data_IF_516258271427
#
_entry.id   IF_516258271427
#
_cell.length_a   1.000
_cell.length_b   1.000
_cell.length_c   1.000
_cell.angle_alpha   90.00
_cell.angle_beta   90.00
_cell.angle_gamma   90.00
#
_symmetry.space_group_name_H-M   'P 1'
#
loop_
_entity.id
_entity.type
_entity.pdbx_description
1 polymer ?
#
# COMPACT_ATOMS: atom_id res chain seq x y z
N UNK A 1 -11.16 7.71 2.30
CA UNK A 1 -10.25 6.16 1.92
C UNK A 1 -9.42 6.00 2.80
N UNK A 2 -9.30 4.16 2.76
CA UNK A 2 -8.29 3.79 3.63
C UNK A 2 -7.56 3.15 3.08
N UNK A 3 -5.91 3.16 3.48
CA UNK A 3 -4.75 2.90 2.07
C UNK A 3 -4.59 2.01 3.19
N UNK A 4 -4.05 0.73 2.99
CA UNK A 4 -3.24 -0.25 3.81
C UNK A 4 -1.46 -0.29 3.07
N UNK A 5 -0.80 -0.88 3.16
CA UNK A 5 0.38 -1.13 3.16
C UNK A 5 0.73 -2.63 3.77
N UNK A 6 0.68 -3.44 3.18
CA UNK A 6 1.18 -4.49 3.93
C UNK A 6 2.35 -5.12 3.51
N UNK A 7 2.71 -5.63 4.60
CA UNK A 7 4.14 -6.04 4.63
C UNK A 7 4.70 -6.54 5.93
N UNK A 8 6.03 -7.19 6.33
CA UNK A 8 6.82 -7.30 7.17
C UNK A 8 7.35 -6.05 7.74
N UNK A 9 8.01 -4.74 7.36
CA UNK A 9 8.44 -3.86 7.83
C UNK A 9 10.13 -3.66 7.06
N UNK A 10 9.67 -4.35 5.96
CA UNK A 10 11.36 -4.48 4.81
C UNK A 10 10.83 -3.42 4.24
N UNK A 11 12.56 -2.77 4.12
CA UNK A 11 12.51 -1.49 2.87
C UNK A 11 11.86 -1.52 1.61
N UNK A 12 10.94 -2.32 1.35
CA UNK A 12 10.23 -2.00 0.28
C UNK A 12 8.85 -1.54 0.57
N UNK A 13 8.49 -2.20 1.64
CA UNK A 13 7.59 -1.72 2.35
C UNK A 13 7.43 -0.37 2.75
N UNK A 14 8.38 0.12 3.33
CA UNK A 14 8.72 1.40 3.58
C UNK A 14 9.21 2.10 2.17
N UNK A 15 9.55 2.32 1.24
CA UNK A 15 9.53 2.84 0.08
C UNK A 15 8.10 2.93 -0.82
N UNK A 16 7.22 1.88 -0.41
CA UNK A 16 6.15 1.95 -0.75
C UNK A 16 5.12 2.70 0.18
N UNK A 17 5.55 2.65 1.16
CA UNK A 17 4.73 4.01 2.11
C UNK A 17 5.04 5.22 1.40
N UNK A 18 6.10 5.36 1.39
CA UNK A 18 6.71 6.94 1.25
C UNK A 18 6.33 7.24 -0.60
N UNK A 19 5.78 6.42 -1.30
CA UNK A 19 5.73 6.93 -2.37
C UNK A 19 4.25 7.03 -2.71
N UNK A 20 3.31 5.98 -1.43
CA UNK A 20 1.87 6.46 -1.30
C UNK A 20 1.62 7.76 -0.66
N UNK A 21 2.37 8.17 -0.19
CA UNK A 21 2.30 9.50 0.74
C UNK A 21 2.47 10.72 -0.54
N UNK A 22 3.22 10.13 -1.01
CA UNK A 22 3.87 11.67 -1.93
C UNK A 22 2.55 11.71 -3.18
N UNK A 23 2.37 10.50 -3.68
CA UNK A 23 1.08 10.54 -4.11
C UNK A 23 -0.10 10.80 -3.70
N UNK A 24 -0.74 10.98 -2.38
CA UNK A 24 -1.88 11.74 -2.15
C UNK A 24 -1.38 12.89 -1.99
N UNK A 25 -0.42 13.35 -1.28
CA UNK A 25 -0.30 15.01 -1.72
C UNK A 25 0.10 15.43 -2.84
N UNK A 26 0.53 14.53 -3.75
CA UNK A 26 0.27 15.41 -5.16
C UNK A 26 -1.51 15.10 -5.75
N UNK A 27 -1.79 14.25 -5.64
CA UNK A 27 -3.64 14.45 -5.62
C UNK A 27 -4.35 15.12 -4.93
N UNK A 28 -3.66 16.07 -3.70
CA UNK A 28 -4.62 16.38 -3.13
C UNK A 28 -5.71 16.10 -2.40
N UNK A 29 -5.55 14.48 -1.99
CA UNK A 29 -6.65 13.83 -1.62
C UNK A 29 -6.51 13.56 0.13
N UNK A 30 -7.25 13.67 0.52
CA UNK A 30 -7.50 12.65 2.04
C UNK A 30 -7.81 11.24 2.24
N UNK A 31 -6.88 10.49 3.21
CA UNK A 31 -6.29 9.40 3.00
C UNK A 31 -6.09 9.03 4.09
N UNK A 32 -6.13 7.80 4.82
CA UNK A 32 -5.67 7.14 6.01
C UNK A 32 -5.15 5.82 5.43
N UNK A 33 -3.43 6.44 5.76
CA UNK A 33 -2.70 5.15 5.32
C UNK A 33 -2.15 4.67 6.96
N UNK A 34 -2.69 2.80 6.51
CA UNK A 34 -2.19 2.06 7.22
C UNK A 34 -0.95 1.00 7.29
N UNK A 35 -0.32 0.65 7.58
CA UNK A 35 0.79 -0.49 7.74
C UNK A 35 0.19 -1.40 8.32
N UNK A 36 0.21 -2.80 7.84
CA UNK A 36 -0.38 -3.90 8.28
C UNK A 36 1.04 -4.70 8.02
N UNK A 37 1.27 -5.09 9.15
CA UNK A 37 2.59 -6.24 9.91
C UNK A 37 2.18 -7.38 9.73
N UNK A 38 1.06 -7.91 10.20
CA UNK A 38 0.82 -9.08 10.82
C UNK A 38 0.29 -9.74 10.24
N UNK A 39 1.34 -11.05 9.92
CA UNK A 39 1.18 -11.62 8.55
C UNK A 39 -0.07 -12.65 8.39
N UNK A 40 -1.07 -12.76 9.77
CA UNK A 40 -2.25 -13.28 9.52
C UNK A 40 -3.45 -12.53 8.75
N UNK A 41 -3.60 -11.19 9.42
CA UNK A 41 -3.85 -9.94 8.59
C UNK A 41 -3.64 -9.84 7.07
N UNK A 42 -2.10 -10.07 6.73
CA UNK A 42 -1.99 -10.16 5.40
C UNK A 42 -2.79 -11.15 4.72
N UNK A 43 -2.64 -12.26 5.08
CA UNK A 43 -3.24 -14.06 4.57
C UNK A 43 -4.37 -13.90 4.22
N UNK A 44 -5.34 -13.02 5.35
CA UNK A 44 -6.38 -12.60 4.84
C UNK A 44 -7.04 -11.79 3.81
N UNK A 45 -5.97 -11.24 3.17
CA UNK A 45 -6.53 -10.32 2.00
C UNK A 45 -5.78 -11.63 0.72
N UNK A 46 -5.42 -12.46 1.04
CA UNK A 46 -5.15 -13.30 -0.32
C UNK A 46 -4.06 -13.11 -0.72
N UNK A 47 -3.17 -12.14 -0.37
CA UNK A 47 -1.64 -11.71 -0.65
C UNK A 47 -0.39 -12.64 0.07
N UNK A 48 0.21 -13.21 -1.25
CA UNK A 48 1.39 -13.99 -0.77
C UNK A 48 2.57 -13.46 -1.26
N UNK A 49 2.47 -12.38 -1.98
CA UNK A 49 3.73 -11.47 -2.18
C UNK A 49 3.63 -9.85 -1.17
N UNK A 50 4.70 -9.37 -0.71
CA UNK A 50 5.00 -8.42 0.22
C UNK A 50 6.14 -7.56 -0.80
N UNK A 51 5.98 -6.42 -0.77
CA UNK A 51 4.55 -5.31 -0.51
C UNK A 51 3.86 -5.23 -1.15
N UNK A 52 2.41 -4.88 -0.54
CA UNK A 52 0.62 -4.70 -1.56
C UNK A 52 0.13 -3.69 -1.05
N UNK A 53 -0.15 -2.98 -1.88
CA UNK A 53 -1.24 -2.19 -1.74
C UNK A 53 -2.40 -2.50 -1.73
N UNK A 54 -3.35 -2.18 -0.85
CA UNK A 54 -5.01 -1.95 -0.26
C UNK A 54 -5.63 -0.98 -0.18
N UNK A 55 -6.60 -0.51 -1.39
CA UNK A 55 -7.38 0.80 -0.86
C UNK A 55 -8.77 0.42 -1.13
N UNK A 56 -9.15 0.69 -0.03
CA UNK A 56 -10.84 0.48 1.18
C UNK A 56 -11.12 -0.62 0.50
N UNK A 57 -10.53 -1.96 1.19
CA UNK A 57 -10.55 -3.17 1.45
C UNK A 57 -10.12 -3.87 0.30
N UNK A 58 -9.42 -3.61 -1.27
CA UNK A 58 -9.33 -4.42 -2.10
C UNK A 58 -7.84 -4.22 -2.63
N UNK A 59 -7.68 -5.16 -3.13
CA UNK A 59 -6.19 -5.24 -2.89
C UNK A 59 -5.68 -5.11 -4.87
N UNK A 60 -5.01 -3.59 -4.18
CA UNK A 60 -4.57 -3.10 -5.90
C UNK A 60 -3.35 -3.71 -6.88
N UNK A 61 -2.86 -4.04 -5.88
CA UNK A 61 -0.67 -4.45 -6.07
C UNK A 61 -0.16 -5.25 -5.14
N UNK A 62 0.14 -6.49 -5.50
CA UNK A 62 0.93 -7.45 -4.76
C UNK A 62 2.39 -7.94 -5.68
N UNK A 63 3.57 -8.01 -4.38
CA UNK A 63 4.50 -8.59 -4.82
C UNK A 63 5.62 -7.38 -5.70
N UNK A 64 5.47 -6.49 -5.20
CA UNK A 64 6.13 -5.51 -5.79
C UNK A 64 6.15 -3.97 -5.30
N UNK A 65 6.79 -2.54 -5.52
CA UNK A 65 6.80 -1.63 -4.95
C UNK A 65 6.20 -0.49 -6.22
N UNK A 66 5.22 -0.08 -5.93
CA UNK A 66 4.76 0.84 -6.73
C UNK A 66 5.43 2.26 -6.84
N UNK A 67 5.66 2.38 -8.06
CA UNK A 67 6.13 4.00 -8.03
C UNK A 67 5.13 4.63 -7.77
N UNK A 68 5.47 6.13 -7.80
CA UNK A 68 4.37 7.49 -7.18
C UNK A 68 3.69 7.60 -8.61
N UNK A 69 3.72 7.52 -9.33
CA UNK A 69 2.99 7.43 -10.74
C UNK A 69 1.94 6.45 -11.05
N UNK A 70 2.41 5.04 -10.27
CA UNK A 70 1.47 3.90 -10.20
C UNK A 70 0.91 4.28 -9.48
N UNK A 71 0.86 4.10 -8.08
CA UNK A 71 -0.06 4.86 -6.79
C UNK A 71 -1.02 5.20 -6.98
N UNK A 72 -0.86 6.65 -8.00
CA UNK A 72 -1.66 7.40 -8.52
C UNK A 72 -2.61 6.68 -9.52
N UNK A 73 -2.39 5.89 -10.26
CA UNK A 73 -3.39 5.47 -10.73
C UNK A 73 -4.30 4.27 -9.92
N UNK A 74 -3.83 4.34 -9.06
CA UNK A 74 -5.06 3.18 -8.23
C UNK A 74 -5.98 4.25 -7.51
N UNK A 75 -5.55 5.31 -7.31
CA UNK A 75 -6.25 6.08 -6.22
C UNK A 75 -6.82 7.49 -7.02
#
# INVERSE_FOLDING_TARGET
MIIKILGEGCSKCDEQLKNVKIAIEELGIEADIQKVEDFREIVVYGVMSTPALVVDEVVKSSGRVLSVKEVKKYL
#
